data_IF_704603549724
#
_entry.id   IF_704603549724
#
_cell.length_a   1.000
_cell.length_b   1.000
_cell.length_c   1.000
_cell.angle_alpha   90.00
_cell.angle_beta   90.00
_cell.angle_gamma   90.00
#
_symmetry.space_group_name_H-M   'P 1'
#
loop_
_entity.id
_entity.type
_entity.pdbx_description
1 polymer ?
#
# COMPACT_ATOMS: atom_id res chain seq x y z
N UNK A 1 -3.46 -10.04 14.35
CA UNK A 1 -4.79 -9.81 13.44
C UNK A 1 -5.42 -11.10 13.87
N UNK A 2 -6.89 -10.65 14.15
CA UNK A 2 -7.64 -11.68 14.56
C UNK A 2 -8.58 -12.48 13.18
N UNK A 3 -9.23 -11.11 12.45
CA UNK A 3 -9.43 -11.11 11.29
C UNK A 3 -9.48 -10.55 10.04
N UNK A 4 -9.79 -10.69 8.84
CA UNK A 4 -9.46 -10.52 7.53
C UNK A 4 -11.08 -10.62 7.14
N UNK A 5 -12.01 -9.84 6.22
CA UNK A 5 -12.80 -10.23 5.54
C UNK A 5 -13.36 -8.75 4.71
N UNK A 6 -14.58 -9.04 4.49
CA UNK A 6 -15.25 -8.33 3.19
C UNK A 6 -16.62 -7.53 3.51
N UNK A 7 -16.63 -6.36 3.40
CA UNK A 7 -17.85 -5.81 3.67
C UNK A 7 -18.64 -4.87 2.44
N UNK A 8 -19.45 -5.50 2.13
CA UNK A 8 -20.13 -4.28 1.25
C UNK A 8 -20.07 -3.19 0.82
N UNK A 9 -20.64 -2.44 1.96
CA UNK A 9 -20.63 -0.90 2.51
C UNK A 9 -19.12 -0.74 2.24
N UNK A 10 -18.54 -1.21 3.11
CA UNK A 10 -17.01 -0.42 3.68
C UNK A 10 -15.91 -1.43 2.84
N UNK A 11 -16.23 -2.07 2.05
CA UNK A 11 -14.95 -2.76 1.44
C UNK A 11 -13.73 -3.76 2.37
N UNK A 12 -12.79 -4.13 1.83
CA UNK A 12 -11.75 -5.43 2.41
C UNK A 12 -11.45 -4.51 4.24
N UNK A 13 -11.66 -5.36 4.77
CA UNK A 13 -11.14 -5.42 6.40
C UNK A 13 -10.20 -5.97 6.91
N UNK A 14 -9.11 -5.09 7.71
CA UNK A 14 -8.76 -6.10 8.87
C UNK A 14 -9.14 -5.88 10.27
N UNK A 15 -9.09 -7.15 11.30
CA UNK A 15 -10.21 -6.44 12.39
C UNK A 15 -8.39 -7.13 13.53
N UNK A 16 -8.04 -5.95 13.76
CA UNK A 16 -6.62 -5.86 14.62
C UNK A 16 -7.04 -5.38 16.08
N UNK A 17 -5.94 -6.28 17.15
CA UNK A 17 -6.16 -6.49 18.53
C UNK A 17 -4.63 -6.29 19.00
N UNK A 18 -4.97 -4.93 19.52
CA UNK A 18 -3.85 -4.68 20.57
C UNK A 18 -3.62 -4.43 22.21
N UNK A 19 -2.58 -5.26 22.38
CA UNK A 19 -2.47 -5.09 23.64
C UNK A 19 -1.30 -4.17 24.08
N UNK A 20 -1.21 -3.27 25.01
CA UNK A 20 -0.13 -2.07 25.47
C UNK A 20 0.35 -2.92 26.86
N UNK A 21 1.60 -3.89 26.97
CA UNK A 21 1.73 -4.72 28.38
C UNK A 21 2.37 -4.03 29.15
N UNK A 22 2.82 -2.32 28.89
CA UNK A 22 3.88 -1.33 29.66
C UNK A 22 2.76 -1.28 30.54
N UNK A 23 3.87 -0.83 31.98
CA UNK A 23 2.73 -0.26 33.09
C UNK A 23 2.83 1.50 33.00
N UNK A 24 3.62 2.29 32.51
CA UNK A 24 4.05 3.03 32.06
C UNK A 24 3.56 4.22 31.04
N UNK A 25 3.99 3.39 30.11
CA UNK A 25 4.10 3.89 28.48
C UNK A 25 2.46 4.20 27.61
N UNK A 26 2.20 5.01 26.82
CA UNK A 26 1.55 4.94 25.91
C UNK A 26 1.86 4.42 24.21
N UNK A 27 1.30 3.22 23.54
CA UNK A 27 2.03 2.90 22.57
C UNK A 27 1.11 3.42 21.57
N UNK A 28 2.38 4.29 20.65
CA UNK A 28 1.62 4.45 19.22
C UNK A 28 1.94 3.26 18.07
N UNK A 29 1.18 3.03 17.37
CA UNK A 29 1.07 1.77 16.34
C UNK A 29 0.74 3.11 15.38
N UNK A 30 2.20 2.53 14.04
CA UNK A 30 2.02 2.90 12.92
C UNK A 30 2.38 2.15 11.98
N UNK A 31 1.30 2.06 10.96
CA UNK A 31 1.27 1.10 9.90
C UNK A 31 1.95 1.92 8.10
N UNK A 32 2.44 1.06 8.07
CA UNK A 32 2.96 2.39 6.47
C UNK A 32 3.12 1.05 5.79
N UNK A 33 3.36 1.46 3.82
CA UNK A 33 3.94 0.83 2.90
C UNK A 33 2.53 -0.66 2.58
N UNK A 34 1.68 -0.67 3.34
CA UNK A 34 1.12 -1.67 3.52
C UNK A 34 -0.08 -2.00 2.03
N UNK A 35 0.15 -2.96 1.90
CA UNK A 35 -0.72 -4.00 0.11
C UNK A 35 -1.07 -4.63 0.65
N UNK A 36 -2.42 -4.63 -0.42
CA UNK A 36 -3.54 -5.82 -0.72
C UNK A 36 -3.16 -6.57 -2.14
N UNK A 37 -2.15 -7.98 -2.03
CA UNK A 37 -2.04 -8.61 -3.21
C UNK A 37 -0.67 -7.12 -4.36
N UNK A 38 -0.02 -6.54 -3.61
CA UNK A 38 0.49 -5.73 -3.82
C UNK A 38 0.09 -4.27 -4.24
N UNK A 39 -1.64 -4.23 -4.23
CA UNK A 39 -1.86 -2.60 -4.20
C UNK A 39 -2.09 -1.89 -3.05
N UNK A 40 -1.38 -0.65 -2.94
CA UNK A 40 -1.20 0.02 -2.13
C UNK A 40 -2.62 0.31 -1.85
N UNK A 41 -2.24 0.75 -0.37
CA UNK A 41 -3.32 0.89 0.71
C UNK A 41 -2.72 1.94 2.26
N UNK A 42 -3.91 2.78 2.28
CA UNK A 42 -3.62 3.64 3.12
C UNK A 42 -2.93 3.60 4.25
N UNK A 43 -1.79 4.55 4.98
CA UNK A 43 -1.74 4.58 6.29
C UNK A 43 -2.89 4.67 7.24
N UNK A 44 -2.45 3.74 8.59
CA UNK A 44 -2.94 3.84 9.54
C UNK A 44 -1.82 4.10 11.24
N UNK A 45 -2.81 4.72 11.89
CA UNK A 45 -2.48 5.10 13.31
C UNK A 45 -3.31 4.75 14.27
N UNK A 46 -2.75 4.15 15.41
CA UNK A 46 -3.32 4.15 16.58
C UNK A 46 -2.69 4.32 17.48
N UNK A 47 -3.11 4.27 19.10
CA UNK A 47 -2.25 4.14 19.88
C UNK A 47 -3.40 3.53 21.12
N UNK A 48 -2.25 3.07 21.91
CA UNK A 48 -2.72 2.08 23.20
C UNK A 48 -2.66 2.49 24.41
N UNK A 49 -3.13 2.92 25.59
CA UNK A 49 -2.96 3.26 26.97
C UNK A 49 -2.06 2.19 27.88
N UNK A 50 -1.13 2.82 28.80
CA UNK A 50 -0.73 1.88 29.75
C UNK A 50 -1.34 0.43 29.69
N UNK A 51 -1.12 -1.15 29.75
CA UNK A 51 -2.36 -1.85 30.41
C UNK A 51 -3.39 -1.93 29.96
N UNK A 52 -4.10 -1.58 28.75
CA UNK A 52 -4.70 -1.29 27.72
C UNK A 52 -4.76 -2.31 26.58
N UNK A 53 -6.10 -2.76 26.00
CA UNK A 53 -6.08 -3.43 24.98
C UNK A 53 -7.06 -2.90 24.54
N UNK A 54 -7.00 -2.65 23.20
CA UNK A 54 -8.22 -2.59 21.99
C UNK A 54 -8.11 -3.31 20.78
N UNK A 55 -9.60 -3.20 20.36
CA UNK A 55 -9.77 -3.70 18.90
C UNK A 55 -10.34 -2.82 18.17
N UNK A 56 -9.54 -2.71 16.36
CA UNK A 56 -10.27 -1.88 15.69
C UNK A 56 -10.32 -2.48 14.25
N UNK A 57 -11.27 -1.93 13.88
CA UNK A 57 -11.57 -2.77 12.65
C UNK A 57 -11.38 -1.59 11.24
N UNK A 58 -10.22 -1.88 10.90
CA UNK A 58 -9.75 -0.89 9.58
C UNK A 58 -10.17 -1.08 8.00
N UNK A 59 -10.73 -0.47 7.37
CA UNK A 59 -11.55 -0.88 5.94
C UNK A 59 -10.39 -0.37 4.80
N UNK A 60 -10.65 -1.01 3.96
CA UNK A 60 -9.92 -0.49 2.60
C UNK A 60 -10.60 -0.68 1.42
N UNK A 61 -10.67 1.11 1.00
CA UNK A 61 -11.55 1.17 -0.28
C UNK A 61 -11.20 0.44 -1.22
N UNK A 62 -12.44 0.06 -2.03
CA UNK A 62 -12.51 -0.82 -2.90
C UNK A 62 -12.27 -0.77 -4.23
N UNK A 63 -11.79 1.13 -4.55
CA UNK A 63 -11.64 1.80 -5.62
C UNK A 63 -9.90 1.12 -6.71
N UNK A 64 -9.12 1.19 -5.94
CA UNK A 64 -8.05 0.91 -6.12
C UNK A 64 -8.45 -0.93 -6.62
N UNK A 65 -8.96 -1.75 -6.03
CA UNK A 65 -9.21 -2.68 -6.27
C UNK A 65 -9.76 -3.52 -7.56
N UNK A 66 -10.52 -2.30 -7.68
CA UNK A 66 -11.48 -2.73 -8.94
C UNK A 66 -10.71 -2.54 -10.21
N UNK A 67 -10.12 -1.33 -10.24
CA UNK A 67 -9.66 -0.66 -11.46
C UNK A 67 -8.63 -2.05 -12.03
N UNK A 68 -7.80 -2.61 -11.11
CA UNK A 68 -6.63 -3.37 -11.02
C UNK A 68 -7.72 -4.90 -11.13
N UNK A 69 -8.72 -4.82 -11.51
CA UNK A 69 -9.66 -6.10 -11.06
C UNK A 69 -8.96 -7.14 -10.53
N UNK A 70 -9.16 -7.10 -8.82
CA UNK A 70 -8.75 -7.69 -8.09
C UNK A 70 -10.06 -7.91 -6.90
N UNK A 71 -10.55 -9.35 -7.32
CA UNK A 71 -11.71 -9.67 -6.32
C UNK A 71 -11.20 -9.31 -4.99
N UNK A 72 -11.55 -8.20 -3.74
CA UNK A 72 -11.19 -8.80 -2.79
C UNK A 72 -11.55 -10.33 -1.86
N UNK A 73 -12.26 -11.24 -2.39
CA UNK A 73 -12.29 -11.87 -1.70
C UNK A 73 -11.16 -13.06 -2.33
N UNK A 74 -10.33 -12.92 -3.34
CA UNK A 74 -9.09 -13.09 -3.72
C UNK A 74 -8.13 -12.75 -3.11
N UNK A 75 -7.83 -11.86 -2.24
CA UNK A 75 -6.43 -11.51 -1.98
C UNK A 75 -6.55 -12.29 -0.47
N UNK A 76 -4.77 -12.74 -0.18
CA UNK A 76 -4.17 -13.32 0.09
C UNK A 76 -2.77 -13.31 0.70
N UNK A 77 -2.15 -12.46 -0.25
CA UNK A 77 -1.43 -11.71 0.78
C UNK A 77 -1.06 -9.61 0.91
N UNK A 78 -0.71 -10.27 2.30
CA UNK A 78 -1.08 -8.51 3.24
C UNK A 78 -0.01 -8.27 3.67
N UNK A 79 0.90 -7.34 3.10
CA UNK A 79 2.10 -6.87 3.25
C UNK A 79 2.11 -5.30 4.26
N UNK A 80 2.98 -5.19 5.21
CA UNK A 80 3.23 -3.45 6.04
C UNK A 80 4.34 -3.27 6.88
N UNK A 81 4.56 -2.19 6.84
CA UNK A 81 5.78 -1.99 7.82
C UNK A 81 4.95 -1.44 8.71
N UNK A 82 5.46 -2.46 10.14
CA UNK A 82 4.83 -1.93 11.19
C UNK A 82 5.84 -1.33 12.53
N UNK A 83 5.71 -0.15 12.69
CA UNK A 83 7.03 0.64 13.79
C UNK A 83 5.42 1.16 14.74
N UNK A 84 6.52 0.20 16.41
CA UNK A 84 5.33 0.55 17.32
C UNK A 84 6.33 1.34 18.55
N UNK A 85 6.09 2.52 19.04
CA UNK A 85 6.63 3.45 19.75
C UNK A 85 5.74 3.84 20.78
N UNK A 86 7.19 4.67 21.88
CA UNK A 86 6.46 5.39 22.64
C UNK A 86 6.01 6.97 22.12
N UNK A 87 4.37 7.21 22.28
CA UNK A 87 3.96 7.96 22.30
C UNK A 87 4.61 9.40 22.57
N UNK A 88 4.76 9.54 23.48
CA UNK A 88 5.77 10.85 23.95
C UNK A 88 6.70 10.78 23.20
N UNK A 89 7.71 9.73 22.52
CA UNK A 89 9.09 10.01 21.82
C UNK A 89 9.11 10.34 20.31
N UNK A 90 7.28 10.76 19.75
CA UNK A 90 7.16 10.50 18.62
C UNK A 90 7.96 11.58 17.71
N UNK A 91 8.26 12.50 18.35
CA UNK A 91 8.75 13.66 18.11
C UNK A 91 10.65 14.27 18.02
N UNK A 92 10.88 12.72 18.84
CA UNK A 92 12.60 12.35 19.09
C UNK A 92 12.93 11.99 18.71
N UNK A 93 14.61 12.53 18.01
CA UNK A 93 15.18 11.94 16.71
C UNK A 93 16.65 11.38 17.46
N UNK A 94 17.27 9.80 17.54
CA UNK A 94 16.45 8.98 17.23
C UNK A 94 15.47 8.44 18.40
N UNK A 95 14.19 8.24 17.76
CA UNK A 95 13.13 7.03 18.59
C UNK A 95 13.78 6.20 18.82
N UNK A 96 13.04 5.51 19.79
CA UNK A 96 13.14 4.87 20.20
C UNK A 96 11.94 3.49 20.17
N UNK A 97 12.13 2.61 19.06
CA UNK A 97 11.16 1.65 18.47
C UNK A 97 10.67 0.40 19.19
N UNK A 98 9.50 -0.09 19.74
CA UNK A 98 9.35 -1.24 20.21
C UNK A 98 9.57 -2.34 19.36
N UNK A 99 9.25 -1.83 17.94
CA UNK A 99 9.13 -2.65 16.38
C UNK A 99 9.50 -1.73 15.71
N UNK A 100 9.89 -2.13 14.80
CA UNK A 100 10.17 -1.46 13.44
C UNK A 100 10.55 -2.22 12.11
N UNK A 101 9.99 -2.69 11.60
CA UNK A 101 10.28 -3.92 10.86
C UNK A 101 9.01 -4.14 9.41
N UNK A 102 9.41 -4.81 8.63
CA UNK A 102 8.03 -5.35 7.56
C UNK A 102 7.86 -6.87 7.74
N UNK A 103 6.18 -6.66 7.73
CA UNK A 103 5.53 -7.74 7.73
C UNK A 103 4.66 -8.17 6.70
N UNK A 104 4.70 -9.65 6.25
CA UNK A 104 3.79 -9.95 5.42
C UNK A 104 2.53 -11.10 6.30
N UNK A 105 1.25 -10.93 5.97
CA UNK A 105 0.38 -11.60 6.12
C UNK A 105 -0.08 -12.91 5.50
N UNK A 106 -0.93 -13.83 5.08
CA UNK A 106 -1.46 -14.61 4.38
C UNK A 106 -2.79 -15.38 5.01
N UNK A 107 -3.54 -14.06 4.70
CA UNK A 107 -4.68 -14.99 5.56
C UNK A 107 -5.62 -16.01 4.86
N UNK A 108 -4.98 -17.01 3.69
CA UNK A 108 -5.83 -18.17 3.77
C UNK A 108 -4.41 -19.33 3.61
N UNK A 109 -3.36 -19.02 4.13
CA UNK A 109 -2.06 -19.93 4.45
C UNK A 109 -1.19 -19.37 3.30
N UNK A 110 0.04 -19.52 3.84
CA UNK A 110 1.22 -19.30 2.61
C UNK A 110 1.50 -19.99 1.50
N UNK A 111 0.91 -20.98 1.68
CA UNK A 111 1.25 -21.64 0.42
C UNK A 111 -0.27 -21.98 -0.75
N UNK A 112 -0.84 -20.77 -0.61
CA UNK A 112 -1.72 -20.00 -1.53
C UNK A 112 -1.19 -18.54 -1.80
N UNK A 113 -0.25 -18.37 -1.48
CA UNK A 113 0.58 -16.90 -1.42
C UNK A 113 0.15 -16.43 -3.40
N UNK A 114 -0.02 -15.43 -3.75
CA UNK A 114 -0.23 -15.15 -4.59
C UNK A 114 0.53 -13.65 -5.31
N UNK A 115 1.50 -13.47 -6.10
CA UNK A 115 2.75 -12.53 -6.67
C UNK A 115 1.37 -11.49 -6.98
N UNK A 116 1.68 -10.13 -6.76
CA UNK A 116 0.81 -9.28 -7.65
C UNK A 116 1.13 -9.71 -9.47
N UNK A 117 0.14 -10.25 -10.10
CA UNK A 117 0.24 -9.99 -11.33
C UNK A 117 -1.28 -9.64 -12.02
N UNK A 118 -0.64 -8.54 -12.93
CA UNK A 118 -1.93 -8.12 -13.61
C UNK A 118 -1.79 -8.67 -14.94
N UNK A 119 -3.38 -9.44 -15.17
CA UNK A 119 -3.84 -9.53 -16.41
C UNK A 119 -3.59 -8.43 -17.41
N UNK A 120 -3.32 -8.59 -18.28
CA UNK A 120 -3.21 -7.48 -19.32
C UNK A 120 -4.82 -7.29 -19.74
N UNK A 121 -5.54 -6.37 -19.96
CA UNK A 121 -6.61 -5.82 -20.45
C UNK A 121 -6.46 -5.18 -22.05
N UNK A 122 -7.62 -5.49 -22.18
CA UNK A 122 -7.44 -4.07 -24.01
C UNK A 122 -7.74 -2.51 -23.52
N UNK A 123 -7.89 -2.08 -22.53
CA UNK A 123 -7.97 -1.14 -22.21
C UNK A 123 -6.85 -0.27 -21.41
N UNK A 124 -5.45 -1.47 -21.14
CA UNK A 124 -4.75 -0.86 -20.59
C UNK A 124 -3.37 -0.10 -21.69
N UNK A 125 -2.52 0.17 -21.07
CA UNK A 125 -1.99 1.46 -22.16
C UNK A 125 -0.14 1.02 -21.65
N UNK A 126 0.23 0.26 -22.05
CA UNK A 126 1.23 0.08 -22.18
C UNK A 126 2.51 0.93 -22.33
N UNK A 127 3.35 1.69 -21.51
CA UNK A 127 4.11 2.93 -21.34
C UNK A 127 5.64 1.88 -21.78
N UNK A 128 5.82 0.49 -21.19
CA UNK A 128 7.28 0.12 -21.38
C UNK A 128 7.11 -1.34 -21.54
N UNK A 129 7.74 -2.20 -22.13
CA UNK A 129 7.61 -3.33 -22.51
C UNK A 129 9.05 -3.68 -23.08
N UNK A 130 9.80 -4.05 -22.10
CA UNK A 130 11.29 -4.63 -22.49
C UNK A 130 11.89 -5.18 -21.96
N UNK A 131 13.38 -5.74 -21.84
CA UNK A 131 13.97 -6.54 -21.01
C UNK A 131 14.31 -6.16 -19.58
N UNK A 132 14.18 -5.08 -19.49
CA UNK A 132 14.46 -4.16 -18.12
C UNK A 132 12.92 -4.19 -17.07
N UNK A 133 11.83 -3.78 -17.73
CA UNK A 133 10.41 -3.80 -17.32
C UNK A 133 9.51 -3.80 -17.91
N UNK A 134 8.27 -3.91 -17.52
CA UNK A 134 6.90 -3.91 -18.11
C UNK A 134 6.63 -2.61 -16.74
N UNK A 135 5.61 -1.51 -18.18
CA UNK A 135 4.94 -0.78 -17.41
C UNK A 135 3.83 -0.66 -18.05
N UNK A 136 2.67 -0.40 -17.11
CA UNK A 136 1.18 0.01 -17.82
C UNK A 136 1.00 1.04 -16.82
N UNK A 137 -0.68 1.28 -17.84
CA UNK A 137 -1.54 2.35 -16.91
C UNK A 137 -2.70 1.28 -16.95
N UNK A 138 -3.29 0.71 -15.75
CA UNK A 138 -4.29 -0.20 -15.66
C UNK A 138 -5.67 0.39 -15.93
N UNK A 139 -6.05 1.67 -15.19
CA UNK A 139 -7.11 3.19 -15.54
C UNK A 139 -6.65 4.34 -14.34
N UNK A 140 -7.69 5.04 -14.53
CA UNK A 140 -7.60 6.39 -14.10
C UNK A 140 -8.74 6.05 -12.84
N UNK A 141 -8.39 6.80 -11.64
CA UNK A 141 -9.51 7.51 -10.42
C UNK A 141 -9.25 8.54 -10.42
N UNK A 142 -10.49 9.34 -10.97
CA UNK A 142 -10.49 11.05 -11.04
C UNK A 142 -10.73 11.34 -9.68
N UNK A 143 -10.82 10.76 -8.68
CA UNK A 143 -11.43 11.07 -7.13
C UNK A 143 -10.61 10.50 -5.95
N UNK A 144 -9.77 10.15 -6.86
CA UNK A 144 -8.42 9.38 -5.97
C UNK A 144 -7.96 10.27 -4.46
N UNK A 145 -7.89 9.69 -3.57
CA UNK A 145 -7.30 10.14 -2.15
C UNK A 145 -6.23 11.51 -2.38
N UNK A 146 -5.28 11.40 -3.08
CA UNK A 146 -4.16 12.20 -3.83
C UNK A 146 -4.57 13.21 -5.12
N UNK A 147 -5.77 13.50 -5.44
CA UNK A 147 -5.92 14.05 -6.89
C UNK A 147 -6.34 12.86 -8.09
N UNK A 148 -6.00 13.36 -9.25
CA UNK A 148 -6.40 12.74 -9.64
C UNK A 148 -5.36 11.81 -10.25
N UNK A 149 -5.29 10.29 -10.02
CA UNK A 149 -4.59 9.17 -10.02
C UNK A 149 -4.88 8.44 -10.80
N UNK A 150 -3.39 8.33 -12.05
CA UNK A 150 -3.20 6.99 -12.63
C UNK A 150 -2.54 6.18 -12.17
N UNK A 151 -3.39 4.70 -12.28
CA UNK A 151 -3.45 3.32 -11.61
C UNK A 151 -1.83 2.52 -12.43
N UNK A 152 -1.17 2.12 -11.96
CA UNK A 152 -0.10 1.63 -12.77
C UNK A 152 0.45 0.30 -12.31
N UNK A 153 0.74 -0.36 -13.27
CA UNK A 153 1.20 -1.81 -12.93
C UNK A 153 2.96 -1.99 -13.27
N UNK A 154 3.66 -1.83 -12.83
CA UNK A 154 5.39 -2.31 -12.93
C UNK A 154 5.65 -3.49 -12.37
N UNK A 155 6.49 -4.17 -13.51
CA UNK A 155 7.22 -5.58 -13.39
C UNK A 155 8.68 -5.14 -13.35
N UNK A 156 9.66 -5.80 -12.61
CA UNK A 156 10.94 -5.55 -12.63
C UNK A 156 11.59 -6.95 -13.21
N UNK A 157 11.87 -6.70 -13.80
CA UNK A 157 12.95 -8.13 -14.62
C UNK A 157 14.29 -8.66 -14.74
N UNK A 158 15.22 -7.34 -14.09
CA UNK A 158 16.59 -7.21 -13.58
C UNK A 158 16.81 -7.87 -12.32
N UNK A 159 17.59 -8.12 -12.35
CA UNK A 159 18.26 -8.75 -11.09
C UNK A 159 18.86 -7.58 -9.91
N UNK A 160 18.14 -6.33 -10.20
CA UNK A 160 18.64 -5.48 -9.06
C UNK A 160 17.43 -4.48 -9.19
N UNK A 161 16.86 -3.35 -8.05
CA UNK A 161 16.25 -3.36 -7.42
C UNK A 161 16.34 -1.88 -8.79
N UNK A 162 14.57 -1.51 -9.59
CA UNK A 162 14.78 -0.60 -10.54
C UNK A 162 13.92 0.69 -9.73
N UNK A 163 14.24 2.06 -9.95
CA UNK A 163 13.67 3.51 -9.22
C UNK A 163 12.40 3.85 -10.46
N UNK A 164 11.18 3.99 -10.02
CA UNK A 164 10.17 4.89 -10.68
C UNK A 164 10.43 6.64 -10.22
N UNK A 165 11.07 7.01 -11.65
CA UNK A 165 11.06 8.34 -10.97
C UNK A 165 10.19 9.44 -12.41
N UNK A 166 9.75 10.46 -12.11
CA UNK A 166 9.83 11.75 -12.60
C UNK A 166 10.49 12.80 -13.06
N UNK A 167 11.17 12.70 -14.57
CA UNK A 167 11.69 14.23 -14.14
C UNK A 167 11.71 15.00 -14.63
N UNK A 168 10.31 15.52 -15.14
CA UNK A 168 9.80 16.80 -15.74
C UNK A 168 8.44 16.58 -15.41
N UNK A 169 7.79 17.76 -15.27
CA UNK A 169 5.94 18.27 -14.98
C UNK A 169 5.82 17.04 -16.09
N UNK A 170 4.15 17.07 -16.18
CA UNK A 170 3.63 16.02 -17.38
C UNK A 170 2.31 17.28 -17.31
N UNK A 171 1.30 17.04 -18.38
CA UNK A 171 0.00 17.48 -18.24
C UNK A 171 -1.19 16.63 -18.49
N UNK A 172 -2.52 17.23 -18.08
CA UNK A 172 -3.10 16.96 -18.14
C UNK A 172 -4.09 17.43 -18.60
N UNK A 173 -4.84 16.92 -20.05
CA UNK A 173 -5.85 18.21 -20.81
C UNK A 173 -5.31 19.66 -20.97
N UNK A 174 -3.77 19.19 -21.15
CA UNK A 174 -3.10 20.59 -21.82
C UNK A 174 -2.82 21.47 -19.94
N UNK A 175 -3.61 21.02 -18.80
CA UNK A 175 -2.99 21.73 -17.69
C UNK A 175 -1.58 21.72 -16.91
N UNK A 176 -0.47 21.98 -16.81
CA UNK A 176 0.90 21.54 -16.10
C UNK A 176 0.35 20.86 -14.79
N UNK A 177 1.31 19.81 -14.67
CA UNK A 177 0.95 18.95 -13.64
C UNK A 177 2.30 18.00 -13.09
N UNK A 178 2.71 18.25 -11.82
CA UNK A 178 3.51 16.94 -11.54
C UNK A 178 3.19 16.21 -10.86
N UNK A 179 3.57 14.64 -11.64
CA UNK A 179 3.19 13.52 -11.73
C UNK A 179 4.35 12.81 -10.00
N UNK A 180 3.16 12.27 -9.06
CA UNK A 180 4.35 11.57 -8.02
C UNK A 180 3.63 10.53 -7.81
N UNK A 181 4.48 9.51 -7.02
CA UNK A 181 4.37 8.62 -6.47
C UNK A 181 4.82 8.23 -5.29
N UNK A 182 4.38 7.24 -4.09
CA UNK A 182 4.52 6.99 -3.03
C UNK A 182 5.21 5.60 -3.22
N UNK A 183 5.39 4.88 -4.13
CA UNK A 183 6.72 3.98 -4.49
C UNK A 183 7.82 4.12 -5.31
N UNK A 184 8.51 4.20 -4.74
CA UNK A 184 9.83 4.32 -5.61
C UNK A 184 11.13 3.65 -5.99
N UNK A 185 10.76 2.67 -5.16
CA UNK A 185 11.70 1.04 -5.34
C UNK A 185 10.82 0.25 -5.82
N UNK A 186 11.29 -1.19 -6.87
CA UNK A 186 10.90 -1.90 -7.30
C UNK A 186 11.83 -3.20 -7.07
N UNK A 187 11.68 -3.87 -6.16
CA UNK A 187 12.62 -5.15 -5.93
C UNK A 187 13.21 -6.29 -7.03
N UNK A 188 14.20 -6.58 -7.25
CA UNK A 188 14.83 -7.47 -8.27
C UNK A 188 13.34 -8.59 -8.54
N UNK A 189 13.19 -8.74 -9.49
CA UNK A 189 12.00 -9.70 -10.08
C UNK A 189 10.92 -9.93 -9.37
N UNK A 190 10.18 -8.68 -8.78
CA UNK A 190 9.10 -8.20 -8.50
C UNK A 190 7.98 -7.27 -9.01
N UNK A 191 7.06 -7.73 -8.95
CA UNK A 191 5.81 -6.64 -9.16
C UNK A 191 5.15 -5.59 -8.49
N UNK A 192 4.80 -4.50 -9.06
CA UNK A 192 3.78 -3.75 -7.57
C UNK A 192 2.65 -3.13 -8.47
N UNK A 193 1.90 -2.99 -7.83
CA UNK A 193 0.84 -1.70 -8.53
C UNK A 193 1.38 -1.01 -7.98
N UNK A 194 1.14 0.52 -8.66
CA UNK A 194 1.36 2.01 -8.23
C UNK A 194 0.69 2.73 -8.46
N UNK A 195 0.05 3.84 -7.40
CA UNK A 195 -0.25 5.18 -7.79
C UNK A 195 0.24 6.35 -8.38
N UNK A 196 0.46 7.02 -9.24
CA UNK A 196 0.67 8.12 -9.92
C UNK A 196 -0.11 9.41 -9.74
N UNK A 197 -0.40 9.99 -8.33
CA UNK A 197 -1.02 11.04 -8.64
C UNK A 197 -0.37 12.38 -9.04
N UNK A 198 -1.63 13.22 -9.67
CA UNK A 198 -1.35 14.44 -10.33
C UNK A 198 -2.25 15.65 -9.70
N UNK A 199 -1.05 16.61 -8.50
CA UNK A 199 -1.51 17.35 -7.50
C UNK A 199 -1.65 18.00 -8.58
N UNK A 200 -2.81 19.08 -8.30
CA UNK A 200 -2.79 20.92 -8.61
C UNK A 200 -2.51 21.66 -7.62
N UNK A 201 -1.55 22.81 -8.71
CA UNK A 201 -1.26 23.63 -7.52
C UNK A 201 -1.92 24.86 -7.92
#
# INVERSE_FOLDING_TARGET
MQSVGYDDDYGYYWKLYFKNKTSDKKLGYSFGDCTLNGVGASLWLTSVEPGQEETEIHHWESSGLKIYNINPQDINTVSFYLDVYNELDYDVIPRHDFVDDDFVVYPKGEENATEPKHETQPTDLVLADNDACTLMICGFDPDGLDGYTAKAYIENKTDKEIMLAFRSGGSINGFECFPETDTMGIDAHTNAYVDIYYYDY
#
